data_IF_127949516744
#
_entry.id   IF_127949516744
#
_cell.length_a   1.000
_cell.length_b   1.000
_cell.length_c   1.000
_cell.angle_alpha   90.00
_cell.angle_beta   90.00
_cell.angle_gamma   90.00
#
_symmetry.space_group_name_H-M   'P 1'
#
loop_
_entity.id
_entity.type
_entity.pdbx_description
1 polymer ?
#
# COMPACT_ATOMS: atom_id res chain seq x y z
N UNK A 1 4.22 -21.19 2.92
CA UNK A 1 5.51 -21.21 2.34
C UNK A 1 5.98 -20.22 1.47
N UNK A 2 6.98 -19.71 1.32
CA UNK A 2 7.13 -18.53 0.12
C UNK A 2 8.73 -19.25 -0.79
N UNK A 3 8.53 -19.38 -1.74
CA UNK A 3 9.64 -20.27 -2.66
C UNK A 3 10.71 -21.44 -2.02
N UNK A 4 9.37 -22.00 -1.57
CA UNK A 4 9.40 -23.42 -1.09
C UNK A 4 10.60 -23.51 0.45
N UNK A 5 10.65 -21.99 1.44
CA UNK A 5 10.52 -21.84 2.63
C UNK A 5 9.39 -21.95 3.54
N UNK A 6 9.27 -22.03 4.80
CA UNK A 6 8.61 -21.49 5.91
C UNK A 6 9.05 -20.23 6.70
N UNK A 7 8.15 -19.62 6.60
CA UNK A 7 8.30 -18.24 7.24
C UNK A 7 7.19 -18.22 8.17
N UNK A 8 7.73 -16.96 9.17
CA UNK A 8 6.59 -16.75 10.34
C UNK A 8 6.37 -15.64 9.98
N UNK A 9 4.88 -15.10 9.73
CA UNK A 9 4.33 -13.72 9.28
C UNK A 9 4.16 -13.43 10.14
N UNK A 10 4.56 -12.37 11.12
CA UNK A 10 3.40 -11.32 11.96
C UNK A 10 2.55 -10.29 11.00
N UNK A 11 1.58 -10.42 10.99
CA UNK A 11 0.05 -9.59 10.88
C UNK A 11 0.07 -8.40 11.90
N UNK A 12 0.10 -7.08 11.70
CA UNK A 12 0.19 -6.37 12.92
C UNK A 12 -1.46 -5.56 11.89
N UNK A 13 -2.71 -5.25 12.09
CA UNK A 13 -3.83 -4.59 11.86
C UNK A 13 -4.13 -3.33 12.71
N UNK A 14 -3.86 -2.59 11.96
CA UNK A 14 -3.85 -0.99 12.99
C UNK A 14 -5.64 -0.16 12.04
N UNK A 15 -5.75 0.96 13.10
CA UNK A 15 -7.05 1.34 12.67
C UNK A 15 -6.80 2.83 11.71
N UNK A 16 -7.65 2.94 11.15
CA UNK A 16 -6.87 4.03 9.72
C UNK A 16 -7.98 5.42 10.60
N UNK A 17 -9.00 5.16 11.41
CA UNK A 17 -9.39 6.53 11.87
C UNK A 17 -8.31 7.32 12.46
N UNK A 18 -8.67 8.64 12.53
CA UNK A 18 -7.69 9.77 13.29
C UNK A 18 -8.09 9.86 14.88
N UNK A 19 -8.75 9.24 15.65
CA UNK A 19 -8.77 9.30 16.61
C UNK A 19 -7.70 8.48 17.25
N UNK A 20 -7.04 7.02 16.01
CA UNK A 20 -5.54 6.23 16.88
C UNK A 20 -4.30 7.04 16.40
N UNK A 21 -4.12 8.12 15.71
CA UNK A 21 -3.11 8.67 15.02
C UNK A 21 -2.11 8.17 15.88
N UNK A 22 -1.99 9.02 17.46
CA UNK A 22 -0.85 9.03 17.85
C UNK A 22 -0.80 7.40 18.94
N UNK A 23 -2.22 6.45 18.19
CA UNK A 23 -1.39 5.06 18.93
C UNK A 23 -1.26 4.37 17.82
N UNK A 24 -1.31 4.54 16.54
CA UNK A 24 -1.02 3.82 15.56
C UNK A 24 1.15 3.32 15.19
N UNK A 25 1.65 4.57 15.41
CA UNK A 25 3.28 4.54 15.32
C UNK A 25 3.63 3.29 16.68
N UNK A 26 3.11 3.38 17.61
CA UNK A 26 3.66 2.47 18.85
C UNK A 26 3.80 0.87 18.36
N UNK A 27 2.98 0.39 16.96
CA UNK A 27 2.68 -0.82 16.28
C UNK A 27 4.15 -0.83 15.32
N UNK A 28 4.41 0.15 14.83
CA UNK A 28 5.67 0.83 13.80
C UNK A 28 7.29 0.11 13.88
N UNK A 29 7.22 -0.01 15.56
CA UNK A 29 9.08 -0.14 15.51
C UNK A 29 9.07 -2.20 15.16
N UNK A 30 10.55 -2.48 14.50
CA UNK A 30 10.73 -3.79 14.20
C UNK A 30 9.72 -4.09 12.61
N UNK A 31 9.33 -3.10 12.15
CA UNK A 31 8.27 -3.47 10.87
C UNK A 31 9.29 -4.09 10.02
N UNK A 32 9.05 -4.82 9.29
CA UNK A 32 9.77 -5.70 8.17
C UNK A 32 9.25 -5.13 6.58
N UNK A 33 7.99 -4.76 6.76
CA UNK A 33 7.90 -3.97 5.62
C UNK A 33 6.32 -3.61 5.48
N UNK A 34 5.93 -2.48 5.22
CA UNK A 34 4.33 -1.97 5.29
C UNK A 34 3.17 -2.22 3.80
N UNK A 35 1.94 -2.59 4.41
CA UNK A 35 1.00 -2.58 3.22
C UNK A 35 0.51 -1.21 3.66
N UNK A 36 0.48 -0.58 2.38
CA UNK A 36 -0.25 0.63 2.76
C UNK A 36 -1.67 0.70 1.89
N UNK A 37 -3.05 0.39 2.30
CA UNK A 37 -4.04 -0.12 1.79
C UNK A 37 -5.08 0.86 1.35
N UNK A 38 -5.79 1.21 0.65
CA UNK A 38 -6.85 1.86 -0.25
C UNK A 38 -8.13 1.02 -0.96
N UNK A 39 -9.25 1.76 -0.95
CA UNK A 39 -9.93 1.49 -1.93
C UNK A 39 -10.22 1.58 -2.94
N UNK A 40 -10.50 0.92 -3.99
CA UNK A 40 -10.11 1.05 -5.06
C UNK A 40 -11.81 1.71 -5.33
N UNK A 41 -12.70 1.50 -5.10
CA UNK A 41 -14.12 2.07 -5.03
C UNK A 41 -14.28 3.29 -4.20
N UNK A 42 -13.38 4.10 -3.53
CA UNK A 42 -13.10 5.29 -2.68
C UNK A 42 -12.12 5.89 -3.00
N UNK A 43 -11.79 6.67 -3.76
CA UNK A 43 -11.64 8.56 -4.24
C UNK A 43 -10.46 8.86 -3.16
N UNK A 44 -11.44 9.03 -1.98
CA UNK A 44 -10.80 9.91 -0.79
C UNK A 44 -9.46 8.74 -0.10
N UNK A 45 -9.85 7.47 -0.18
CA UNK A 45 -8.88 6.60 0.38
C UNK A 45 -7.43 6.53 -0.17
N UNK A 46 -7.86 6.31 -1.46
CA UNK A 46 -6.81 7.11 -2.09
C UNK A 46 -5.50 8.32 -2.26
N UNK A 47 -6.47 9.20 -2.08
CA UNK A 47 -6.16 10.42 -2.05
C UNK A 47 -5.23 10.54 -0.41
N UNK A 48 -5.69 9.87 0.56
CA UNK A 48 -4.88 9.45 1.88
C UNK A 48 -3.81 8.61 1.46
N UNK A 49 -3.49 8.18 0.69
CA UNK A 49 -1.89 7.80 0.75
C UNK A 49 -0.79 8.56 0.71
N UNK A 50 -1.21 9.28 -0.36
CA UNK A 50 0.12 10.55 -0.48
C UNK A 50 -0.29 11.95 0.48
N UNK A 51 -1.76 11.93 1.01
CA UNK A 51 -1.90 12.58 1.66
C UNK A 51 -1.65 12.63 3.06
N UNK A 52 -0.94 11.27 4.23
CA UNK A 52 -1.62 10.90 5.03
C UNK A 52 -0.22 9.58 4.94
N UNK A 53 -0.88 8.71 4.77
CA UNK A 53 -0.44 7.36 5.18
C UNK A 53 1.59 7.46 4.55
N UNK A 54 1.66 7.70 3.87
CA UNK A 54 3.04 8.18 2.96
C UNK A 54 4.02 8.46 4.03
N UNK A 55 3.32 9.92 3.98
CA UNK A 55 4.47 10.79 5.03
C UNK A 55 4.02 10.05 6.37
N UNK A 56 3.64 9.67 7.12
CA UNK A 56 3.42 8.91 8.18
C UNK A 56 4.54 7.68 8.30
N UNK A 57 4.14 6.60 7.50
CA UNK A 57 5.23 5.94 7.65
C UNK A 57 6.48 6.09 7.11
N UNK A 58 7.03 7.09 6.61
CA UNK A 58 8.26 7.50 6.07
C UNK A 58 9.02 8.37 7.08
N UNK A 59 8.15 9.18 8.42
CA UNK A 59 8.06 10.17 9.48
C UNK A 59 8.87 8.90 10.09
N UNK A 60 7.89 7.54 10.45
CA UNK A 60 8.80 6.69 11.90
C UNK A 60 9.83 5.55 11.25
N UNK A 61 9.14 5.45 9.63
CA UNK A 61 9.87 3.78 9.21
C UNK A 61 10.95 4.68 7.68
N UNK A 62 12.01 5.66 7.85
CA UNK A 62 12.59 6.24 6.39
C UNK A 62 12.83 4.94 5.38
N UNK A 63 13.13 3.70 6.01
CA UNK A 63 13.85 3.06 4.98
C UNK A 63 12.92 1.81 4.95
N UNK A 64 12.26 1.32 5.77
CA UNK A 64 10.88 -0.06 4.90
C UNK A 64 10.83 0.29 3.90
N UNK A 65 10.65 -1.07 3.34
CA UNK A 65 9.90 -1.32 2.22
C UNK A 65 8.18 -1.08 2.18
N UNK A 66 7.44 -0.65 1.08
CA UNK A 66 6.43 0.04 1.29
C UNK A 66 5.30 -0.82 0.26
N UNK A 67 4.67 -1.86 -0.19
CA UNK A 67 3.76 -2.11 -1.45
C UNK A 67 2.43 -1.37 -0.96
N UNK A 68 2.46 -1.04 -2.10
CA UNK A 68 0.66 -0.21 -1.93
C UNK A 68 -0.56 -1.28 -2.39
N UNK A 69 -1.14 -1.25 -2.07
CA UNK A 69 -2.61 -2.48 -2.52
C UNK A 69 -3.81 -1.92 -2.53
N UNK A 70 -4.88 -1.46 -3.59
CA UNK A 70 -5.86 -1.41 -3.66
C UNK A 70 -6.54 -2.98 -3.43
N UNK A 71 -7.91 -2.34 -2.35
CA UNK A 71 -8.45 -3.51 -2.05
C UNK A 71 -10.07 -2.71 -2.42
N UNK A 72 -10.65 -4.11 -2.58
CA UNK A 72 -12.23 -4.11 -3.03
C UNK A 72 -11.90 -4.27 -4.53
N UNK A 73 -11.15 -5.11 -5.01
CA UNK A 73 -11.17 -5.51 -6.65
C UNK A 73 -12.58 -5.99 -7.31
N UNK A 74 -13.53 -6.65 -6.46
CA UNK A 74 -14.56 -7.28 -6.80
C UNK A 74 -15.37 -6.09 -7.57
N UNK A 75 -15.38 -5.06 -6.42
CA UNK A 75 -16.40 -3.90 -6.50
C UNK A 75 -16.10 -2.87 -7.69
N UNK A 76 -14.88 -2.55 -8.22
CA UNK A 76 -14.33 -2.08 -9.12
C UNK A 76 -15.40 -2.06 -10.81
N UNK A 77 -15.96 -3.50 -11.16
CA UNK A 77 -16.75 -3.81 -11.60
C UNK A 77 -18.54 -3.67 -11.61
N UNK A 78 -18.71 -3.99 -10.65
CA UNK A 78 -19.88 -3.75 -9.41
C UNK A 78 -20.94 -2.83 -9.96
N UNK A 79 -21.86 -3.05 -10.57
CA UNK A 79 -22.81 -2.05 -11.06
C UNK A 79 -23.19 -0.73 -10.19
N UNK A 80 -23.89 -1.50 -8.76
CA UNK A 80 -24.44 -0.43 -7.81
C UNK A 80 -23.34 0.06 -7.05
N UNK A 81 -22.19 -0.54 -7.05
CA UNK A 81 -21.16 0.43 -6.79
C UNK A 81 -20.75 1.42 -7.43
N UNK A 82 -20.55 1.55 -9.07
CA UNK A 82 -20.81 2.56 -10.17
C UNK A 82 -21.13 3.37 -10.24
N UNK A 83 -22.46 2.86 -9.98
CA UNK A 83 -23.84 3.60 -9.78
C UNK A 83 -23.58 4.89 -9.00
N UNK A 84 -23.69 4.01 -7.64
CA UNK A 84 -23.50 5.38 -6.41
C UNK A 84 -22.26 6.19 -6.52
N UNK A 85 -21.09 5.63 -6.84
CA UNK A 85 -19.91 6.50 -7.10
C UNK A 85 -20.19 7.70 -8.56
N UNK A 86 -21.09 7.43 -9.53
CA UNK A 86 -21.39 8.26 -10.54
C UNK A 86 -22.34 9.41 -9.88
N UNK A 87 -23.06 8.95 -9.30
CA UNK A 87 -23.98 10.18 -8.56
C UNK A 87 -23.24 10.91 -7.59
N UNK A 88 -21.98 11.10 -7.04
CA UNK A 88 -21.15 11.43 -6.47
C UNK A 88 -19.95 12.11 -7.49
N UNK A 89 -20.05 11.98 -8.55
CA UNK A 89 -19.27 12.30 -9.87
C UNK A 89 -17.75 11.79 -9.74
N UNK A 90 -17.55 10.51 -8.91
CA UNK A 90 -16.61 9.49 -8.58
C UNK A 90 -16.40 8.13 -9.67
N UNK A 91 -15.22 8.35 -9.67
CA UNK A 91 -15.06 6.65 -10.90
C UNK A 91 -14.58 5.36 -9.31
N UNK A 92 -14.45 5.14 -10.31
CA UNK A 92 -13.29 3.52 -9.62
C UNK A 92 -11.90 3.82 -9.71
N UNK A 93 -11.20 3.57 -8.73
CA UNK A 93 -9.90 3.90 -9.20
C UNK A 93 -9.21 2.95 -10.22
N UNK A 94 -8.33 3.29 -11.20
CA UNK A 94 -7.81 2.28 -12.30
C UNK A 94 -6.95 1.71 -11.63
N UNK A 95 -6.22 0.82 -12.08
CA UNK A 95 -4.73 0.13 -12.49
C UNK A 95 -3.61 1.15 -12.70
N UNK A 96 -3.62 2.03 -14.16
CA UNK A 96 -2.75 3.19 -14.18
C UNK A 96 -2.94 4.23 -13.01
N UNK A 97 -3.57 4.36 -12.36
CA UNK A 97 -3.42 5.43 -11.36
C UNK A 97 -3.38 5.11 -10.35
N UNK A 98 -3.66 3.94 -9.56
CA UNK A 98 -2.78 2.91 -8.81
C UNK A 98 -1.30 2.84 -8.50
N UNK A 99 -0.86 2.37 -10.14
CA UNK A 99 0.51 2.32 -10.88
C UNK A 99 1.48 3.45 -10.70
N UNK A 100 1.04 4.67 -11.01
CA UNK A 100 1.09 5.68 -10.94
C UNK A 100 1.54 6.24 -9.20
N UNK A 101 0.66 6.35 -8.76
CA UNK A 101 0.37 6.59 -6.91
C UNK A 101 1.66 5.87 -6.64
N UNK A 102 1.90 4.47 -6.75
CA UNK A 102 2.92 3.50 -5.76
C UNK A 102 4.26 4.10 -6.52
N UNK A 103 4.77 4.37 -7.86
CA UNK A 103 5.62 5.24 -8.81
C UNK A 103 6.18 6.70 -7.53
N UNK A 104 5.23 7.65 -7.50
CA UNK A 104 4.99 8.84 -6.76
C UNK A 104 5.70 8.39 -5.42
N UNK A 105 4.98 8.12 -4.29
CA UNK A 105 5.64 7.34 -3.24
C UNK A 105 6.64 6.15 -2.93
N UNK A 106 7.54 6.25 -3.97
CA UNK A 106 7.87 5.04 -4.38
C UNK A 106 8.12 3.71 -3.57
N UNK A 107 6.79 3.17 -3.75
CA UNK A 107 6.61 1.45 -3.29
C UNK A 107 7.14 0.41 -4.07
N UNK A 108 7.46 -0.79 -3.86
CA UNK A 108 8.41 -1.67 -4.61
C UNK A 108 7.35 -2.46 -5.18
N UNK A 109 6.25 -2.19 -4.94
CA UNK A 109 5.53 -2.78 -5.64
C UNK A 109 3.97 -2.09 -5.82
N UNK A 110 2.97 -2.47 -6.45
CA UNK A 110 1.63 -2.02 -6.33
C UNK A 110 1.01 -3.46 -6.84
N UNK A 111 0.01 -3.81 -6.28
CA UNK A 111 -1.09 -5.10 -6.08
C UNK A 111 -2.20 -4.53 -6.00
N UNK A 112 -2.91 -5.28 -6.63
CA UNK A 112 -5.12 -5.31 -6.24
C UNK A 112 -5.46 -6.25 -5.77
N UNK A 113 -6.35 -6.52 -5.15
CA UNK A 113 -6.49 -7.96 -4.30
C UNK A 113 -8.66 -7.65 -3.96
N UNK A 114 -8.63 -8.73 -4.36
CA UNK A 114 -10.55 -8.65 -3.21
C UNK A 114 -10.37 -10.04 -2.02
N UNK A 115 -10.83 -9.99 -0.91
CA UNK A 115 -10.71 -10.57 -0.10
C UNK A 115 -12.40 -11.44 0.15
N UNK A 116 -12.93 -10.58 -0.79
CA UNK A 116 -14.59 -11.59 -0.60
C UNK A 116 -13.52 -12.59 -1.42
N UNK A 117 -13.58 -12.51 -2.77
CA UNK A 117 -13.08 -13.26 -4.12
C UNK A 117 -11.69 -14.09 -3.59
N UNK A 118 -10.75 -13.99 -2.89
CA UNK A 118 -9.77 -13.94 -2.80
C UNK A 118 -8.69 -13.88 -3.94
N UNK A 119 -8.68 -12.92 -4.75
CA UNK A 119 -8.39 -12.62 -6.14
C UNK A 119 -7.47 -11.95 -5.39
N UNK A 120 -5.77 -12.33 -5.67
CA UNK A 120 -5.04 -11.54 -5.72
C UNK A 120 -4.08 -11.25 -4.14
N UNK A 121 -4.95 -12.16 -2.99
CA UNK A 121 -4.77 -11.88 -1.70
C UNK A 121 -3.53 -12.34 -1.51
N UNK A 122 -3.38 -14.08 -1.90
CA UNK A 122 -2.05 -14.59 -1.74
C UNK A 122 -0.90 -14.03 -2.14
N UNK A 123 -0.84 -13.18 -3.34
CA UNK A 123 0.28 -12.68 -4.06
C UNK A 123 0.49 -11.65 -3.29
N UNK A 124 -0.07 -10.67 -2.71
CA UNK A 124 -0.18 -9.31 -1.69
C UNK A 124 1.11 -10.00 -0.79
N UNK A 125 0.69 -11.04 0.03
CA UNK A 125 1.50 -11.59 1.02
C UNK A 125 2.60 -12.08 0.54
N UNK A 126 2.52 -13.01 -0.25
CA UNK A 126 3.93 -13.69 -1.08
C UNK A 126 5.07 -12.34 -1.58
N UNK A 127 4.77 -10.78 -2.04
CA UNK A 127 5.17 -9.87 -2.60
C UNK A 127 5.83 -9.08 -1.30
N UNK A 128 4.77 -9.24 -0.26
CA UNK A 128 5.28 -8.61 1.49
C UNK A 128 6.51 -9.09 1.52
N UNK A 129 6.48 -10.66 1.84
CA UNK A 129 7.40 -11.70 1.65
C UNK A 129 8.74 -11.86 1.11
N UNK A 130 8.47 -11.39 -0.29
CA UNK A 130 9.57 -11.12 -0.99
C UNK A 130 10.15 -9.89 -0.93
N UNK A 131 9.97 -8.63 -0.88
CA UNK A 131 10.30 -7.38 -0.28
C UNK A 131 11.39 -6.94 0.61
N UNK A 132 11.14 -8.34 1.50
CA UNK A 132 12.07 -8.41 2.76
C UNK A 132 13.22 -9.40 2.61
N UNK A 133 13.06 -10.35 2.12
CA UNK A 133 14.06 -11.75 1.70
C UNK A 133 15.02 -11.53 0.33
N UNK A 134 14.21 -10.48 -0.60
CA UNK A 134 14.92 -10.16 -1.55
C UNK A 134 14.67 -8.89 -1.92
N UNK A 135 15.74 -8.04 -0.96
CA UNK A 135 15.31 -6.58 -1.34
C UNK A 135 15.52 -5.85 -2.15
N UNK A 136 15.21 -4.69 -3.09
CA UNK A 136 15.46 -4.28 -3.89
C UNK A 136 16.38 -3.62 -4.52
N UNK A 137 17.37 -3.63 -5.52
CA UNK A 137 19.14 -2.49 -4.79
C UNK A 137 18.54 -1.23 -4.87
N UNK A 138 19.17 -0.52 -3.64
CA UNK A 138 18.75 0.61 -3.18
C UNK A 138 19.24 1.74 -4.36
N UNK A 139 18.81 2.50 -4.14
CA UNK A 139 18.89 3.78 -5.68
C UNK A 139 19.59 4.79 -4.78
N UNK A 140 21.00 4.60 -4.68
CA UNK A 140 21.53 5.59 -3.88
C UNK A 140 21.43 6.92 -4.57
N UNK A 141 20.66 7.77 -3.62
CA UNK A 141 20.34 9.25 -3.67
C UNK A 141 21.82 9.96 -4.05
N UNK A 142 22.06 10.07 -5.58
CA UNK A 142 23.45 10.89 -5.94
C UNK A 142 23.39 12.26 -5.31
N UNK A 143 24.50 12.61 -4.05
CA UNK A 143 24.72 13.86 -3.53
C UNK A 143 25.16 14.50 -4.97
N UNK A 144 24.49 15.67 -5.20
CA UNK A 144 24.64 16.71 -5.91
C UNK A 144 25.82 17.45 -5.29
N UNK A 145 26.70 17.24 -5.82
CA UNK A 145 28.07 17.88 -5.36
C UNK A 145 27.57 19.40 -5.64
N UNK A 146 27.52 20.49 -5.55
CA UNK A 146 27.52 21.90 -5.60
C UNK A 146 29.23 22.54 -5.53
N UNK A 147 29.47 21.98 -6.66
CA UNK A 147 31.42 22.22 -6.58
C UNK A 147 30.90 24.42 -6.22
N UNK A 148 31.80 25.27 -5.41
CA UNK A 148 31.27 26.45 -5.60
C UNK A 148 32.72 26.92 -5.93
#
# INVERSE_FOLDING_TARGET
MVDGKPVNLGLWDTAGQEDYDRLRPLSYPQTDVFLICFSLVSPASFENVRAKWYPEVRHHCPNTPIILVGTKLDLRDDKDTIEKLKEKKLTPITYPQGLAMAKEIGAVKYLECSALTQRGLKTVFDEAIRAVLCPPPVKKRKRKCLLL
#
